data_IF_241666259201
#
_entry.id   IF_241666259201
#
_cell.length_a   1.000
_cell.length_b   1.000
_cell.length_c   1.000
_cell.angle_alpha   90.00
_cell.angle_beta   90.00
_cell.angle_gamma   90.00
#
_symmetry.space_group_name_H-M   'P 1'
#
loop_
_entity.id
_entity.type
_entity.pdbx_description
1 polymer ?
#
# COMPACT_ATOMS: atom_id res chain seq x y z
N UNK A 1 12.23 -0.08 -17.62
CA UNK A 1 11.37 0.20 -16.92
C UNK A 1 10.48 2.00 -16.68
N UNK A 2 11.04 2.66 -17.74
CA UNK A 2 10.07 3.80 -17.90
C UNK A 2 8.49 3.15 -18.42
N UNK A 3 8.59 2.49 -19.57
CA UNK A 3 6.95 2.03 -20.44
C UNK A 3 6.46 1.10 -19.58
N UNK A 4 6.98 0.12 -18.63
CA UNK A 4 6.65 -1.26 -18.45
C UNK A 4 6.52 -0.69 -17.06
N UNK A 5 6.92 0.14 -16.30
CA UNK A 5 6.77 0.09 -14.87
C UNK A 5 6.33 1.75 -13.75
N UNK A 6 7.27 2.52 -14.16
CA UNK A 6 6.75 4.04 -14.28
C UNK A 6 5.60 4.63 -14.91
N UNK A 7 5.00 4.66 -15.87
CA UNK A 7 4.50 5.09 -16.55
C UNK A 7 3.24 4.49 -16.39
N UNK A 8 2.78 3.10 -16.44
CA UNK A 8 1.23 2.50 -15.94
C UNK A 8 1.34 2.68 -14.52
N UNK A 9 1.96 3.09 -13.76
CA UNK A 9 1.96 3.26 -11.96
C UNK A 9 1.63 4.88 -11.95
N UNK A 10 1.90 6.09 -12.90
CA UNK A 10 1.65 7.13 -13.01
C UNK A 10 0.70 7.50 -13.30
N UNK A 11 -0.15 6.75 -14.59
CA UNK A 11 -1.73 6.71 -14.63
C UNK A 11 -2.31 6.12 -14.24
N UNK A 12 -2.42 5.32 -13.48
CA UNK A 12 -2.70 4.51 -12.53
C UNK A 12 -3.18 5.43 -11.24
N UNK A 13 -2.51 5.88 -10.69
CA UNK A 13 -1.74 7.12 -9.48
C UNK A 13 -3.11 8.33 -9.85
N UNK A 14 -3.01 9.03 -10.87
CA UNK A 14 -3.90 10.05 -11.44
C UNK A 14 -5.38 9.32 -11.77
N UNK A 15 -5.51 8.25 -12.28
CA UNK A 15 -7.04 7.90 -11.85
C UNK A 15 -7.30 7.68 -11.12
N UNK A 16 -6.92 6.78 -9.54
CA UNK A 16 -7.36 6.85 -8.47
C UNK A 16 -7.31 8.06 -7.82
N UNK A 17 -6.59 9.03 -8.15
CA UNK A 17 -7.13 10.56 -7.16
C UNK A 17 -8.32 11.03 -8.12
N UNK A 18 -8.81 10.56 -9.65
CA UNK A 18 -10.03 10.54 -10.02
C UNK A 18 -11.18 10.29 -9.28
N UNK A 19 -10.91 9.36 -8.25
CA UNK A 19 -11.76 8.34 -7.91
C UNK A 19 -11.98 7.16 -8.85
N UNK A 20 -10.95 6.95 -10.12
CA UNK A 20 -11.35 6.01 -11.32
C UNK A 20 -10.69 4.15 -10.91
N UNK A 21 -10.97 3.84 -9.83
CA UNK A 21 -10.05 2.41 -9.41
C UNK A 21 -10.07 1.61 -10.11
N UNK A 22 -11.33 1.16 -10.84
CA UNK A 22 -10.90 -0.15 -11.78
C UNK A 22 -9.95 0.53 -13.33
N UNK A 23 -9.92 1.90 -13.83
CA UNK A 23 -9.19 2.28 -14.89
C UNK A 23 -7.08 2.51 -14.14
N UNK A 24 -7.37 2.44 -12.57
CA UNK A 24 -6.00 2.46 -12.44
C UNK A 24 -5.39 0.76 -12.06
N UNK A 25 -6.60 -0.06 -11.98
CA UNK A 25 -6.24 -1.38 -11.86
C UNK A 25 -6.04 -1.76 -13.18
N UNK A 26 -6.48 -1.52 -14.04
CA UNK A 26 -6.10 -1.91 -15.83
C UNK A 26 -4.65 -1.32 -16.20
N UNK A 27 -4.44 -0.33 -15.87
CA UNK A 27 -3.00 0.20 -16.10
C UNK A 27 -1.92 -0.93 -15.05
N UNK A 28 -2.36 -0.82 -14.43
CA UNK A 28 -1.19 -1.58 -13.56
C UNK A 28 -1.25 -2.99 -13.66
N UNK A 29 -2.00 -3.79 -14.82
CA UNK A 29 -1.87 -4.93 -15.55
C UNK A 29 -0.08 -4.91 -16.29
N UNK A 30 0.38 -4.47 -16.66
CA UNK A 30 1.42 -3.78 -17.65
C UNK A 30 2.75 -3.83 -16.42
N UNK A 31 2.56 -3.43 -15.39
CA UNK A 31 3.43 -3.63 -14.54
C UNK A 31 3.94 -4.80 -13.99
N UNK A 32 2.81 -5.55 -13.40
CA UNK A 32 2.54 -7.00 -12.20
C UNK A 32 4.18 -7.62 -12.71
N UNK A 33 4.25 -8.04 -13.75
CA UNK A 33 5.52 -8.84 -14.11
C UNK A 33 6.76 -8.14 -13.56
N UNK A 34 6.85 -7.00 -13.29
CA UNK A 34 7.89 -5.99 -13.08
C UNK A 34 8.00 -5.78 -11.85
N UNK A 35 7.03 -5.44 -10.91
CA UNK A 35 6.70 -5.34 -9.30
C UNK A 35 7.75 -5.36 -8.45
N UNK A 36 8.24 -6.35 -8.43
CA UNK A 36 9.38 -6.80 -7.56
C UNK A 36 10.88 -6.29 -8.34
N UNK A 37 10.81 -5.82 -9.17
CA UNK A 37 12.68 -5.09 -9.57
C UNK A 37 12.98 -3.74 -9.00
N UNK A 38 14.26 -3.28 -9.34
CA UNK A 38 14.45 -2.51 -8.77
C UNK A 38 14.83 -1.30 -9.83
N UNK A 39 13.59 -0.74 -10.01
CA UNK A 39 13.66 0.76 -11.33
C UNK A 39 14.57 1.53 -10.87
N UNK A 40 15.32 1.97 -12.10
CA UNK A 40 16.12 3.20 -12.05
C UNK A 40 14.61 4.36 -12.17
N UNK A 41 15.14 5.41 -11.02
CA UNK A 41 16.70 6.14 -10.22
C UNK A 41 16.81 5.18 -9.02
N UNK A 42 15.53 4.71 -8.62
CA UNK A 42 16.10 4.23 -6.99
C UNK A 42 16.78 3.39 -6.99
N UNK A 43 17.04 2.12 -7.90
CA UNK A 43 17.96 1.35 -7.47
C UNK A 43 17.39 0.17 -6.40
N UNK A 44 15.83 0.79 -5.79
CA UNK A 44 15.87 -0.10 -5.28
C UNK A 44 14.36 -0.90 -5.11
N UNK A 45 13.85 -1.87 -4.46
CA UNK A 45 12.78 -2.38 -4.84
C UNK A 45 11.49 -1.45 -3.87
N UNK A 46 11.36 -0.50 -4.91
CA UNK A 46 9.99 0.72 -3.85
C UNK A 46 8.81 -0.41 -4.30
N UNK A 47 8.32 -1.07 -4.94
CA UNK A 47 6.56 -1.97 -4.78
C UNK A 47 5.75 -0.90 -5.35
N UNK A 48 6.17 0.14 -5.97
CA UNK A 48 5.04 1.16 -6.45
C UNK A 48 3.61 0.86 -6.68
N UNK A 49 4.16 -0.21 -7.50
CA UNK A 49 2.90 -0.67 -8.86
C UNK A 49 1.59 -0.98 -7.81
N UNK A 50 2.62 -2.15 -6.59
CA UNK A 50 2.09 -2.96 -5.79
C UNK A 50 1.40 -2.09 -4.70
N UNK A 51 1.86 -1.32 -4.13
CA UNK A 51 1.40 0.22 -3.23
C UNK A 51 0.13 1.05 -3.98
N UNK A 52 -0.34 1.12 -5.27
CA UNK A 52 -1.43 1.94 -5.84
C UNK A 52 -1.95 0.95 -6.17
N UNK A 53 -1.56 -0.35 -6.34
CA UNK A 53 -2.87 -1.31 -6.81
C UNK A 53 -3.71 -1.91 -5.52
N UNK A 54 -2.71 -1.83 -4.09
CA UNK A 54 -3.76 -2.05 -2.87
C UNK A 54 -4.49 -0.86 -2.37
N UNK A 55 -3.99 0.38 -2.68
CA UNK A 55 -5.00 1.55 -2.73
C UNK A 55 -6.19 1.74 -3.34
N UNK A 56 -5.83 0.92 -4.95
CA UNK A 56 -7.31 0.86 -6.36
C UNK A 56 -7.90 -0.23 -5.49
N UNK A 57 -7.38 -1.35 -4.55
CA UNK A 57 -8.58 -1.90 -4.41
C UNK A 57 -9.30 -1.86 -2.61
N UNK A 58 -8.71 -1.24 -2.16
CA UNK A 58 -9.85 -0.41 -0.87
C UNK A 58 -10.40 0.82 -1.70
N UNK A 59 -10.20 1.71 -2.28
CA UNK A 59 -11.19 2.36 -3.00
C UNK A 59 -12.17 1.63 -4.07
N UNK A 60 -12.01 0.37 -4.43
CA UNK A 60 -12.96 -0.21 -4.72
C UNK A 60 -13.66 -1.25 -3.83
N UNK A 61 -13.57 -1.01 -2.30
CA UNK A 61 -14.07 -1.72 -1.49
C UNK A 61 -13.76 -3.29 -1.38
N UNK A 62 -12.58 -3.82 -2.20
CA UNK A 62 -11.95 -5.03 -1.71
C UNK A 62 -11.01 -5.24 -1.06
N UNK A 63 -11.21 -5.36 -0.02
CA UNK A 63 -10.34 -5.91 1.38
C UNK A 63 -9.25 -6.69 1.04
N UNK A 64 -9.96 -8.41 0.58
CA UNK A 64 -9.39 -9.27 0.43
C UNK A 64 -7.99 -8.99 -0.97
N UNK A 65 -8.40 -8.19 -1.61
CA UNK A 65 -7.41 -8.27 -2.85
C UNK A 65 -5.96 -6.92 -2.31
N UNK A 66 -7.13 -6.21 -2.03
CA UNK A 66 -5.75 -5.06 -1.01
C UNK A 66 -5.55 -5.44 -0.16
N UNK A 67 -5.54 -6.77 0.63
CA UNK A 67 -4.66 -7.46 1.49
C UNK A 67 -3.30 -7.89 1.04
N UNK A 68 -3.66 -8.71 -0.62
CA UNK A 68 -2.89 -9.50 -1.12
C UNK A 68 -1.89 -8.37 -1.96
N UNK A 69 -1.89 -7.09 -2.12
CA UNK A 69 -1.06 -6.12 -2.60
C UNK A 69 -0.40 -5.66 -1.66
N UNK A 70 -0.81 -5.39 -0.53
CA UNK A 70 0.37 -4.92 0.88
C UNK A 70 0.93 -6.33 1.48
N UNK A 71 0.65 -7.48 1.55
CA UNK A 71 1.18 -8.33 1.83
C UNK A 71 2.46 -8.82 1.36
N UNK A 72 2.53 -8.54 -0.28
CA UNK A 72 3.87 -8.11 -0.67
C UNK A 72 4.31 -7.99 0.08
N UNK A 73 4.82 -6.34 0.33
CA UNK A 73 6.01 -5.84 1.42
C UNK A 73 6.45 -6.56 1.99
N UNK A 74 5.62 -7.43 3.25
CA UNK A 74 6.11 -8.25 4.59
C UNK A 74 7.12 -8.85 3.53
N UNK A 75 6.46 -9.96 2.23
CA UNK A 75 6.89 -11.12 1.90
C UNK A 75 7.95 -11.14 1.66
N UNK A 76 8.56 -9.60 1.12
CA UNK A 76 9.60 -9.57 0.16
C UNK A 76 10.06 -8.17 0.98
N UNK A 77 10.76 -8.32 1.70
CA UNK A 77 10.86 -7.01 3.06
C UNK A 77 12.70 -7.05 2.71
N UNK A 78 13.64 -7.90 2.24
CA UNK A 78 14.84 -7.99 1.65
C UNK A 78 14.79 -6.95 0.26
N UNK A 79 13.47 -7.22 -0.47
CA UNK A 79 13.66 -6.21 -1.95
C UNK A 79 13.12 -4.52 -1.26
N UNK A 80 12.31 -4.37 -0.35
CA UNK A 80 11.70 -2.95 -0.16
C UNK A 80 12.75 -2.59 1.07
N UNK A 81 14.00 -3.54 1.90
CA UNK A 81 14.46 -2.33 2.69
C UNK A 81 14.17 -1.69 3.09
N UNK A 82 14.66 -0.51 3.64
CA UNK A 82 13.96 0.80 4.54
C UNK A 82 13.38 1.56 3.70
N UNK A 83 12.65 1.35 2.63
CA UNK A 83 12.00 2.09 1.68
C UNK A 83 10.51 2.85 2.49
N UNK A 84 10.18 3.90 2.66
CA UNK A 84 8.94 4.20 3.79
C UNK A 84 7.54 3.65 3.23
N UNK A 85 7.34 2.89 1.57
CA UNK A 85 5.88 1.84 1.49
C UNK A 85 5.98 0.70 2.40
N UNK A 86 7.36 0.06 3.09
CA UNK A 86 7.41 -0.75 3.65
C UNK A 86 6.50 -0.66 5.00
N UNK A 87 6.99 0.40 5.44
CA UNK A 87 6.23 0.71 6.81
C UNK A 87 4.36 1.40 6.37
N UNK A 88 4.29 1.66 5.56
CA UNK A 88 2.79 2.01 4.95
C UNK A 88 2.06 1.08 4.63
N UNK A 89 2.84 -0.28 4.20
CA UNK A 89 1.87 -1.25 4.13
C UNK A 89 1.68 -2.00 5.04
N UNK A 90 1.87 -1.87 6.03
CA UNK A 90 0.93 -2.30 7.60
C UNK A 90 0.07 -1.44 7.82
N UNK A 91 0.08 0.06 7.04
CA UNK A 91 -1.38 0.75 7.65
C UNK A 91 -2.04 -0.20 6.36
N UNK A 92 -1.77 0.18 5.23
CA UNK A 92 -2.18 -0.48 4.40
C UNK A 92 -3.34 -1.99 4.32
N UNK A 93 -2.32 -3.00 4.97
CA UNK A 93 -2.62 -4.22 5.29
C UNK A 93 -4.03 -3.68 6.49
N UNK A 94 -3.48 -3.26 7.48
CA UNK A 94 -5.04 -2.91 8.74
C UNK A 94 -6.07 -1.78 7.92
N UNK A 95 -6.38 -1.31 6.89
CA UNK A 95 -7.13 -0.67 6.39
C UNK A 95 -7.92 -2.25 5.35
N UNK A 96 -7.30 -3.05 4.89
CA UNK A 96 -7.67 -4.24 4.20
C UNK A 96 -8.63 -4.69 5.08
N UNK A 97 -8.06 -5.13 6.14
CA UNK A 97 -8.61 -6.36 7.22
C UNK A 97 -9.44 -5.54 7.79
N UNK A 98 -9.64 -4.50 8.00
CA UNK A 98 -11.13 -3.82 8.65
C UNK A 98 -12.27 -3.70 7.75
N UNK A 99 -11.62 -3.29 6.47
CA UNK A 99 -12.94 -3.81 5.02
C UNK A 99 -13.17 -5.04 4.93
N UNK A 100 -12.63 -5.81 5.05
CA UNK A 100 -12.55 -7.51 4.98
C UNK A 100 -13.73 -7.58 6.18
N UNK A 101 -13.73 -7.07 7.39
CA UNK A 101 -14.03 -7.28 8.98
C UNK A 101 -13.70 -8.47 9.63
N UNK A 102 -12.25 -8.26 9.32
CA UNK A 102 -11.39 -9.36 10.36
C UNK A 102 -10.34 -8.30 11.22
N UNK A 103 -11.04 -7.77 12.27
CA UNK A 103 -10.94 -6.82 13.04
C UNK A 103 -9.40 -7.65 13.86
N UNK A 104 -9.68 -8.74 14.28
CA UNK A 104 -8.40 -9.26 15.12
C UNK A 104 -6.85 -8.96 14.38
N UNK A 105 -7.02 -8.91 12.86
CA UNK A 105 -5.67 -8.78 11.93
C UNK A 105 -5.57 -7.62 11.61
N UNK A 106 -6.65 -6.53 11.88
CA UNK A 106 -6.62 -5.50 11.19
C UNK A 106 -6.04 -4.60 12.44
N UNK A 107 -6.12 -5.24 14.01
CA UNK A 107 -5.62 -4.31 15.46
C UNK A 107 -4.25 -5.06 14.72
N UNK A 108 -3.38 -5.49 15.01
CA UNK A 108 -2.59 -6.24 14.80
C UNK A 108 -1.66 -5.11 13.81
N UNK A 109 -2.09 -5.17 12.23
CA UNK A 109 -1.16 -4.21 11.49
C UNK A 109 -1.37 -3.01 11.88
N UNK A 110 -2.23 -2.28 12.25
CA UNK A 110 -2.10 -0.88 12.77
C UNK A 110 -0.87 -1.28 13.90
N UNK A 111 -1.04 -1.49 14.87
CA UNK A 111 -0.17 -1.74 15.91
C UNK A 111 1.46 -2.13 15.14
N UNK A 112 1.77 -2.68 14.72
CA UNK A 112 2.66 -3.00 13.41
C UNK A 112 3.07 -1.95 13.03
N UNK A 113 2.33 -0.97 12.36
CA UNK A 113 2.30 0.20 11.67
C UNK A 113 3.45 1.06 13.04
N UNK A 114 2.41 1.63 14.03
CA UNK A 114 2.87 2.36 15.17
C UNK A 114 4.02 2.02 16.29
N UNK A 115 4.67 0.50 15.85
CA UNK A 115 5.57 0.14 16.63
C UNK A 115 7.09 0.51 15.29
N UNK A 116 6.77 0.49 13.67
CA UNK A 116 7.20 1.08 13.12
C UNK A 116 7.96 2.75 12.84
N UNK A 117 6.51 3.56 13.38
CA UNK A 117 6.57 4.96 13.10
C UNK A 117 6.86 5.59 14.86
N UNK A 118 6.54 5.10 15.58
CA UNK A 118 6.98 5.55 16.81
C UNK A 118 7.71 6.64 17.63
N UNK A 119 8.99 7.21 16.48
CA UNK A 119 9.59 7.93 16.53
C UNK A 119 9.14 8.95 15.30
N UNK A 120 8.18 8.73 14.62
CA UNK A 120 7.69 9.89 13.36
C UNK A 120 6.74 10.68 13.78
N UNK A 121 7.01 11.94 13.07
CA UNK A 121 6.43 13.42 13.24
C UNK A 121 5.21 13.37 13.98
N UNK A 122 4.75 13.06 15.03
CA UNK A 122 3.67 12.87 15.61
C UNK A 122 2.27 13.55 14.94
N UNK A 123 2.44 14.86 14.32
CA UNK A 123 1.64 16.08 13.43
C UNK A 123 1.29 15.22 12.40
N UNK A 124 1.99 14.84 11.59
CA UNK A 124 1.78 13.96 10.13
C UNK A 124 0.63 13.31 9.84
N UNK A 125 -0.48 13.68 9.35
CA UNK A 125 -1.75 13.54 9.21
C UNK A 125 -2.05 12.07 9.12
N UNK A 126 -1.27 11.42 8.18
CA UNK A 126 -1.82 9.84 8.06
C UNK A 126 -0.71 8.76 9.50
N UNK A 127 -0.46 9.68 10.66
CA UNK A 127 -0.26 8.54 11.49
C UNK A 127 -1.37 9.67 12.65
N UNK A 128 -1.88 10.57 12.71
CA UNK A 128 -3.30 11.19 13.22
C UNK A 128 -4.50 10.13 12.83
N UNK A 129 -4.55 10.17 11.66
CA UNK A 129 -5.81 9.12 10.65
C UNK A 129 -5.94 7.85 11.24
N UNK A 130 -4.30 7.37 11.21
CA UNK A 130 -4.36 5.68 11.53
C UNK A 130 -4.55 5.21 12.94
N UNK A 131 -4.68 6.48 13.81
CA UNK A 131 -4.75 6.11 15.36
C UNK A 131 -6.16 6.35 15.96
N UNK A 132 -7.33 7.27 14.91
CA UNK A 132 -8.69 7.48 14.42
C UNK A 132 -9.07 6.33 14.37
N UNK A 133 -8.59 5.73 13.29
CA UNK A 133 -8.93 4.62 12.35
C UNK A 133 -8.73 3.33 13.37
N UNK A 134 -8.24 2.68 14.18
CA UNK A 134 -7.57 2.09 14.86
C UNK A 134 -8.92 1.88 16.49
N UNK A 135 -9.16 3.41 16.67
CA UNK A 135 -9.45 3.69 18.06
C UNK A 135 -11.15 2.97 17.44
N UNK A 136 -11.33 3.37 16.26
CA UNK A 136 -12.76 3.73 15.67
C UNK A 136 -12.83 1.62 15.36
N UNK A 137 -12.16 0.43 15.69
CA UNK A 137 -11.87 -0.90 15.59
C UNK A 137 -12.96 -1.09 17.13
N UNK A 138 -14.04 -1.79 16.74
CA UNK A 138 -14.58 -2.81 17.84
C UNK A 138 -14.14 -3.66 18.63
#
# INVERSE_FOLDING_TARGET
MLKVYWLPTIKAAIELNANNAAQALVFLEAAAPYELGEPPQFQLGTLYPACIRGQAYLAAHNGTAAATEFQKFLDHRGIVLNFPLGALAHLGLARAYALSGDTAKSRTAYQDFFALWKDADPDIPILKEAKEEYAKLK
#
